data_IF_173961579124
#
_entry.id   IF_173961579124
#
_cell.length_a   1.000
_cell.length_b   1.000
_cell.length_c   1.000
_cell.angle_alpha   90.00
_cell.angle_beta   90.00
_cell.angle_gamma   90.00
#
_symmetry.space_group_name_H-M   'P 1'
#
loop_
_entity.id
_entity.type
_entity.pdbx_description
1 polymer ?
#
# COMPACT_ATOMS: atom_id res chain seq x y z
N UNK A 1 -35.02 18.38 13.43
CA UNK A 1 -34.17 17.04 14.61
C UNK A 1 -34.16 16.29 13.39
N UNK A 2 -35.12 16.10 12.19
CA UNK A 2 -34.75 15.10 11.08
C UNK A 2 -33.27 15.32 10.71
N UNK A 3 -32.90 16.48 10.29
CA UNK A 3 -31.42 16.32 9.35
C UNK A 3 -30.49 16.50 10.41
N UNK A 4 -30.34 16.41 11.63
CA UNK A 4 -28.98 15.98 11.85
C UNK A 4 -28.53 14.54 11.72
N UNK A 5 -29.65 13.57 11.70
CA UNK A 5 -28.74 12.43 11.63
C UNK A 5 -28.42 11.67 10.40
N UNK A 6 -28.84 12.99 9.52
CA UNK A 6 -27.97 12.18 7.92
C UNK A 6 -26.36 13.20 8.13
N UNK A 7 -25.96 13.89 8.61
CA UNK A 7 -24.94 14.36 8.76
C UNK A 7 -23.96 13.75 9.42
N UNK A 8 -24.15 13.25 10.46
CA UNK A 8 -23.21 11.51 11.21
C UNK A 8 -23.58 10.68 10.66
N UNK A 9 -23.88 9.92 9.81
CA UNK A 9 -23.91 8.96 8.57
C UNK A 9 -22.68 9.10 7.63
N UNK A 10 -21.95 9.79 7.38
CA UNK A 10 -21.46 10.46 6.43
C UNK A 10 -19.66 10.14 7.26
N UNK A 11 -19.52 10.54 8.59
CA UNK A 11 -18.29 10.26 9.29
C UNK A 11 -17.83 9.37 9.55
N UNK A 12 -18.81 8.15 9.46
CA UNK A 12 -18.32 6.39 9.89
C UNK A 12 -17.85 6.26 8.68
N UNK A 13 -17.64 6.88 7.30
CA UNK A 13 -16.87 6.51 5.87
C UNK A 13 -15.40 6.71 6.11
N UNK A 14 -14.62 7.16 6.76
CA UNK A 14 -13.49 7.08 6.97
C UNK A 14 -12.86 6.08 6.99
N UNK A 15 -12.61 4.48 6.46
CA UNK A 15 -13.29 3.18 6.17
C UNK A 15 -11.53 2.79 6.59
N UNK A 16 -11.70 1.67 7.21
CA UNK A 16 -10.27 1.30 8.03
C UNK A 16 -9.69 0.95 7.07
N UNK A 17 -9.00 2.17 6.31
CA UNK A 17 -6.86 2.06 5.34
C UNK A 17 -6.67 2.29 6.39
N UNK A 18 -5.56 1.33 6.59
CA UNK A 18 -4.26 1.38 7.35
C UNK A 18 -3.01 1.76 6.20
N UNK A 19 -2.26 1.94 6.84
CA UNK A 19 -0.78 2.70 6.24
C UNK A 19 0.33 2.12 6.80
N UNK A 20 0.70 1.12 6.29
CA UNK A 20 2.25 0.90 6.89
C UNK A 20 3.32 2.09 7.31
N UNK A 21 4.40 1.78 8.17
CA UNK A 21 5.30 2.59 8.51
C UNK A 21 5.99 2.81 7.34
N UNK A 22 6.89 4.30 7.25
CA UNK A 22 7.69 4.56 6.10
C UNK A 22 9.00 4.26 6.41
N UNK A 23 9.43 4.02 4.78
CA UNK A 23 10.84 3.42 5.27
C UNK A 23 11.60 3.91 3.64
N UNK A 24 12.81 4.50 4.12
CA UNK A 24 13.74 5.32 3.48
C UNK A 24 14.98 4.30 2.63
N UNK A 25 14.08 4.30 1.11
CA UNK A 25 15.79 3.75 0.16
C UNK A 25 16.18 4.61 0.08
N UNK A 26 17.20 4.06 -1.02
CA UNK A 26 18.18 4.50 -2.07
C UNK A 26 18.48 3.63 -3.13
N UNK A 27 17.89 4.07 -4.11
CA UNK A 27 17.93 3.10 -5.51
C UNK A 27 19.59 3.38 -5.71
N UNK A 28 19.95 2.41 -6.80
CA UNK A 28 21.48 2.10 -6.77
C UNK A 28 21.48 3.11 -8.20
N UNK A 29 22.63 3.85 -7.68
CA UNK A 29 23.10 5.41 -8.68
C UNK A 29 22.42 6.47 -8.18
N UNK A 30 21.45 5.99 -7.31
CA UNK A 30 20.30 7.30 -7.39
C UNK A 30 21.61 8.62 -6.32
N UNK A 31 21.55 9.86 -6.34
CA UNK A 31 21.94 10.98 -5.31
C UNK A 31 20.83 10.80 -4.30
N UNK A 32 19.60 10.98 -4.42
CA UNK A 32 18.60 11.03 -3.18
C UNK A 32 18.31 9.49 -2.45
N UNK A 33 17.50 9.49 -1.19
CA UNK A 33 16.54 8.20 -1.06
C UNK A 33 15.32 8.98 -1.26
N UNK A 34 14.36 8.00 -1.49
CA UNK A 34 12.99 7.92 -1.53
C UNK A 34 12.68 7.11 -0.25
N UNK A 35 11.08 8.09 0.17
CA UNK A 35 9.92 7.73 0.96
C UNK A 35 9.46 6.43 0.50
N UNK A 36 9.23 5.17 1.14
CA UNK A 36 8.51 4.03 0.73
C UNK A 36 7.72 3.60 1.93
N UNK A 37 6.01 3.76 1.25
CA UNK A 37 5.47 3.16 1.92
C UNK A 37 3.85 2.69 1.38
N UNK A 38 3.08 2.08 2.06
CA UNK A 38 1.83 1.50 1.03
C UNK A 38 0.66 1.82 2.48
N UNK A 39 -0.99 1.44 1.32
CA UNK A 39 -1.69 1.80 2.14
C UNK A 39 -3.31 0.51 1.85
N UNK A 40 -3.79 -0.14 2.66
CA UNK A 40 -4.27 -1.04 2.50
C UNK A 40 -5.96 -0.95 3.19
N UNK A 41 -6.82 -1.11 2.14
CA UNK A 41 -8.47 -0.98 2.54
C UNK A 41 -8.86 -1.97 2.86
N UNK A 42 -9.08 -2.29 4.33
CA UNK A 42 -9.49 -3.89 4.54
C UNK A 42 -11.03 -3.99 3.91
N UNK A 43 -11.42 -3.02 3.73
CA UNK A 43 -13.28 -3.34 3.20
C UNK A 43 -12.95 -3.68 1.65
N UNK A 44 -11.91 -2.75 1.01
CA UNK A 44 -12.27 -3.12 -0.68
C UNK A 44 -11.04 -3.93 -0.67
N UNK A 45 -10.27 -4.49 0.11
CA UNK A 45 -9.13 -5.28 -0.39
C UNK A 45 -8.27 -4.17 -1.24
N UNK A 46 -8.24 -2.97 -1.39
CA UNK A 46 -7.23 -1.90 -2.20
C UNK A 46 -5.64 -2.01 -1.76
N UNK A 47 -4.86 -2.65 -2.19
CA UNK A 47 -3.51 -1.91 -1.81
C UNK A 47 -2.62 -1.44 -2.35
N UNK A 48 -2.16 -0.01 -2.20
CA UNK A 48 -1.74 0.94 -2.63
C UNK A 48 -0.04 0.62 -2.39
N UNK A 49 0.99 0.73 -3.28
CA UNK A 49 2.39 1.39 -3.22
C UNK A 49 2.45 2.85 -3.25
N UNK A 50 3.21 3.56 -2.20
CA UNK A 50 3.50 5.44 -2.55
C UNK A 50 4.96 5.32 -2.61
N UNK A 51 5.53 6.21 -3.32
CA UNK A 51 7.20 6.61 -3.01
C UNK A 51 6.91 8.02 -3.48
N UNK A 52 7.86 8.63 -2.10
CA UNK A 52 7.67 9.95 -2.13
C UNK A 52 6.15 10.56 -2.28
N UNK A 53 5.02 10.02 -1.71
CA UNK A 53 3.70 10.19 -1.39
C UNK A 53 2.87 10.15 -3.34
N UNK A 54 3.40 9.79 -4.19
CA UNK A 54 2.84 9.39 -5.37
C UNK A 54 2.36 8.11 -5.22
N UNK A 55 1.37 7.78 -6.15
CA UNK A 55 0.69 5.99 -6.20
C UNK A 55 1.61 5.44 -6.93
N UNK A 56 2.09 4.61 -6.80
CA UNK A 56 3.42 3.78 -8.30
C UNK A 56 2.67 2.66 -8.21
N UNK A 57 1.82 1.48 -7.38
CA UNK A 57 1.11 0.42 -7.64
C UNK A 57 -0.12 0.91 -6.94
N UNK A 58 -1.24 0.43 -7.82
CA UNK A 58 -2.61 0.39 -7.12
C UNK A 58 -3.44 -0.88 -7.81
N UNK A 59 -3.74 -1.81 -6.87
CA UNK A 59 -4.20 -2.95 -7.04
C UNK A 59 -4.94 -3.49 -6.09
N UNK A 60 -5.98 -4.44 -6.42
CA UNK A 60 -6.99 -5.40 -5.57
C UNK A 60 -6.17 -6.87 -5.09
N UNK A 61 -6.30 -6.73 -3.88
CA UNK A 61 -6.08 -8.32 -3.12
C UNK A 61 -7.44 -9.18 -3.09
N UNK A 62 -7.15 -10.65 -3.14
CA UNK A 62 -8.13 -11.23 -3.65
C UNK A 62 -8.58 -11.79 -2.25
N UNK A 63 -9.92 -11.79 -2.09
CA UNK A 63 -10.83 -11.78 -0.78
C UNK A 63 -10.61 -13.04 -0.36
N UNK A 64 -9.93 -14.14 -1.26
CA UNK A 64 -9.90 -15.55 -0.41
C UNK A 64 -8.28 -15.82 0.15
N UNK A 65 -8.06 -14.43 0.22
CA UNK A 65 -6.31 -14.33 1.26
C UNK A 65 -4.93 -15.00 0.18
N UNK A 66 -5.09 -15.18 -0.86
CA UNK A 66 -4.11 -15.66 -1.80
C UNK A 66 -3.54 -14.54 -1.42
N UNK A 67 -2.25 -14.90 -2.11
CA UNK A 67 -1.02 -13.85 -2.59
C UNK A 67 -1.28 -13.16 -3.61
N UNK A 68 -0.80 -11.99 -3.17
CA UNK A 68 -0.92 -10.85 -4.31
C UNK A 68 0.70 -10.58 -4.91
N UNK A 69 0.54 -10.12 -6.05
CA UNK A 69 1.66 -10.12 -7.22
C UNK A 69 1.58 -8.39 -7.80
N UNK A 70 1.85 -7.08 -7.87
CA UNK A 70 1.76 -5.92 -8.67
C UNK A 70 2.82 -5.94 -9.03
N UNK A 71 2.86 -4.81 -10.25
CA UNK A 71 3.56 -3.87 -10.46
C UNK A 71 3.52 -2.82 -11.09
N UNK A 72 4.39 -1.69 -11.24
CA UNK A 72 4.24 -0.57 -11.56
C UNK A 72 5.48 0.47 -11.63
N UNK A 73 5.59 1.43 -12.28
CA UNK A 73 6.67 2.03 -12.56
C UNK A 73 6.86 3.42 -11.72
N UNK A 74 8.02 3.76 -11.53
CA UNK A 74 8.54 5.23 -10.73
C UNK A 74 9.68 5.44 -11.37
N UNK A 75 9.53 6.51 -11.91
CA UNK A 75 11.06 7.51 -12.72
C UNK A 75 11.54 6.71 -13.34
N UNK A 76 10.57 5.47 -14.19
CA UNK A 76 11.35 4.42 -15.09
C UNK A 76 12.15 3.36 -14.54
N UNK A 77 11.71 3.17 -13.09
CA UNK A 77 12.10 2.39 -12.70
C UNK A 77 11.07 1.28 -12.57
N UNK A 78 11.04 -0.31 -12.40
CA UNK A 78 10.06 -1.10 -12.08
C UNK A 78 9.87 -1.25 -10.71
N UNK A 79 8.98 -0.96 -10.57
CA UNK A 79 8.29 -1.52 -8.96
C UNK A 79 7.73 -2.23 -9.05
N UNK A 80 7.52 -3.16 -8.03
CA UNK A 80 7.05 -4.80 -7.96
C UNK A 80 6.34 -5.27 -6.03
N UNK A 81 5.67 -5.29 -5.96
CA UNK A 81 5.38 -5.66 -4.66
C UNK A 81 4.24 -7.09 -4.30
N UNK A 82 5.13 -8.10 -3.58
CA UNK A 82 4.41 -9.17 -3.17
C UNK A 82 3.99 -9.69 -2.26
N UNK A 83 2.77 -9.30 -2.05
CA UNK A 83 2.19 -10.01 -0.68
C UNK A 83 1.62 -10.98 -0.64
N UNK A 84 1.70 -11.45 1.10
CA UNK A 84 1.21 -12.46 1.50
C UNK A 84 0.76 -12.42 2.92
N UNK A 85 -0.21 -12.83 3.06
CA UNK A 85 -1.25 -13.31 4.60
C UNK A 85 -0.71 -14.20 5.08
N UNK A 86 -0.23 -13.48 6.63
CA UNK A 86 -0.39 -14.78 7.61
C UNK A 86 -1.98 -14.33 8.50
N UNK A 87 -1.83 -15.87 8.89
CA UNK A 87 -3.60 -16.08 9.85
C UNK A 87 -4.84 -15.34 9.33
N UNK A 88 -4.25 -14.86 7.56
CA UNK A 88 -5.97 -14.43 7.20
C UNK A 88 -6.11 -12.88 7.74
N UNK A 89 -5.05 -12.53 8.79
CA UNK A 89 -4.98 -11.16 9.50
C UNK A 89 -3.92 -10.61 9.41
N UNK A 90 -3.07 -10.76 9.39
CA UNK A 90 -1.41 -9.75 8.71
C UNK A 90 -1.41 -10.14 7.53
N UNK A 91 -0.94 -8.61 6.98
CA UNK A 91 -0.66 -8.58 5.72
C UNK A 91 0.61 -7.86 5.57
N UNK A 92 1.60 -8.43 4.80
CA UNK A 92 3.19 -8.56 4.73
C UNK A 92 3.33 -7.99 2.89
N UNK A 93 4.00 -7.08 2.61
CA UNK A 93 4.14 -6.69 1.09
C UNK A 93 5.59 -6.41 1.31
N UNK A 94 5.81 -7.21 0.19
CA UNK A 94 7.85 -7.02 0.01
C UNK A 94 7.52 -6.15 -0.98
N UNK A 95 8.50 -4.69 -1.53
CA UNK A 95 8.81 -4.38 -2.35
C UNK A 95 9.89 -3.69 -2.57
N UNK A 96 9.79 -4.21 -3.54
CA UNK A 96 11.17 -3.80 -5.08
C UNK A 96 11.57 -2.96 -5.54
N UNK A 97 12.54 -2.30 -6.07
CA UNK A 97 12.45 -1.04 -7.03
C UNK A 97 13.84 -1.86 -8.11
N UNK A 98 13.61 -1.82 -9.32
CA UNK A 98 14.68 -2.63 -10.00
C UNK A 98 14.95 -3.78 -9.36
N UNK A 99 14.41 -5.04 -8.82
CA UNK A 99 14.90 -6.31 -8.46
C UNK A 99 15.08 -5.56 -6.94
N UNK A 100 15.33 -4.43 -6.55
CA UNK A 100 16.67 -4.54 -5.21
C UNK A 100 15.49 -4.20 -4.54
N UNK A 101 15.47 -4.90 -2.96
CA UNK A 101 14.30 -4.82 -1.73
C UNK A 101 14.63 -3.44 -1.16
N UNK A 102 13.19 -2.71 -1.41
CA UNK A 102 12.86 -0.89 -0.83
C UNK A 102 12.42 -1.31 0.09
N UNK A 103 11.63 -1.81 0.69
CA UNK A 103 10.84 -2.08 2.07
C UNK A 103 10.53 -3.06 2.52
N UNK A 104 9.87 -3.26 3.41
CA UNK A 104 8.73 -4.70 4.19
C UNK A 104 7.37 -3.83 4.56
N UNK A 105 6.35 -4.04 4.05
CA UNK A 105 5.12 -3.13 4.09
C UNK A 105 4.30 -3.66 5.30
N UNK A 106 3.97 -3.75 6.09
CA UNK A 106 3.46 -4.07 7.11
C UNK A 106 1.85 -3.53 7.70
N UNK A 107 0.68 -4.48 7.44
CA UNK A 107 -0.54 -3.61 7.94
C UNK A 107 -1.43 -4.63 9.00
#
# INVERSE_FOLDING_TARGET
MKKIIIAALLATLLGCTSASPKQYYRPAGAEQQVEVYGRFDQISFEHQVLINGNVVIDGQLSYNYDDGHFSGEYEGMTVTSDCKWKLKKDLTCLVKINDEMAATLTF
#
